data_IF_174139392429
#
_entry.id   IF_174139392429
#
_cell.length_a   1.000
_cell.length_b   1.000
_cell.length_c   1.000
_cell.angle_alpha   90.00
_cell.angle_beta   90.00
_cell.angle_gamma   90.00
#
_symmetry.space_group_name_H-M   'P 1'
#
loop_
_entity.id
_entity.type
_entity.pdbx_description
1 polymer ?
#
# COMPACT_ATOMS: atom_id res chain seq x y z
N UNK A 1 29.05 21.66 3.65
CA UNK A 1 28.66 21.19 5.56
C UNK A 1 28.31 20.16 5.64
N UNK A 2 28.86 18.91 6.04
CA UNK A 2 28.93 17.53 5.86
C UNK A 2 27.62 17.15 6.83
N UNK A 3 25.71 17.16 6.51
CA UNK A 3 25.51 16.23 7.54
C UNK A 3 25.63 15.21 8.30
N UNK A 4 26.23 15.58 9.74
CA UNK A 4 27.01 14.24 10.19
C UNK A 4 25.59 13.65 10.86
N UNK A 5 25.82 11.87 9.94
CA UNK A 5 24.53 11.35 10.58
C UNK A 5 24.67 10.35 12.00
N UNK A 6 25.88 10.73 12.78
CA UNK A 6 25.98 10.74 14.47
C UNK A 6 26.25 11.87 15.25
N UNK A 7 25.91 12.39 15.97
CA UNK A 7 26.25 13.18 16.54
C UNK A 7 27.53 12.83 17.49
N UNK A 8 28.37 13.82 18.11
CA UNK A 8 29.33 14.00 19.24
C UNK A 8 28.98 12.58 20.27
N UNK A 9 27.91 12.60 20.69
CA UNK A 9 27.53 11.49 21.88
C UNK A 9 27.08 10.51 22.07
N UNK A 10 27.37 9.84 20.29
CA UNK A 10 27.00 8.82 19.81
C UNK A 10 25.25 8.25 19.80
N UNK A 11 24.75 9.23 20.14
CA UNK A 11 23.52 8.93 19.83
C UNK A 11 22.92 9.39 18.32
N UNK A 12 21.75 8.50 18.16
CA UNK A 12 21.20 8.24 16.48
C UNK A 12 20.62 9.22 16.30
N UNK A 13 20.55 10.38 15.91
CA UNK A 13 19.34 11.24 15.83
C UNK A 13 18.42 10.85 14.91
N UNK A 14 17.61 9.60 15.51
CA UNK A 14 16.06 8.94 15.33
C UNK A 14 14.85 9.75 15.68
N UNK A 15 14.96 11.14 15.75
CA UNK A 15 13.96 11.69 15.97
C UNK A 15 13.01 11.55 14.62
N UNK A 16 12.08 10.36 15.16
CA UNK A 16 10.47 9.92 14.52
C UNK A 16 10.02 11.12 13.98
N UNK A 17 9.93 11.10 12.52
CA UNK A 17 9.47 12.44 11.79
C UNK A 17 8.08 12.23 12.92
N UNK A 18 7.69 12.99 13.21
CA UNK A 18 5.98 12.95 13.86
C UNK A 18 4.97 12.81 12.93
N UNK A 19 4.43 11.34 12.82
CA UNK A 19 3.40 11.04 11.82
C UNK A 19 2.64 12.24 11.48
N UNK A 20 2.98 12.92 10.92
CA UNK A 20 1.71 13.73 10.02
C UNK A 20 0.85 13.57 9.42
N UNK A 21 -0.56 13.02 9.99
CA UNK A 21 -1.60 12.69 9.47
C UNK A 21 -2.34 13.63 8.54
N UNK A 22 -2.30 15.22 8.64
CA UNK A 22 -2.73 16.14 7.66
C UNK A 22 -2.91 16.29 6.57
N UNK A 23 -1.68 14.98 5.24
CA UNK A 23 -1.74 14.90 4.38
C UNK A 23 -2.47 13.51 4.02
N UNK A 24 -3.15 12.75 4.47
CA UNK A 24 -3.82 11.94 4.89
C UNK A 24 -5.19 12.07 3.79
N UNK A 25 -5.25 11.67 2.16
CA UNK A 25 -6.33 11.71 1.19
C UNK A 25 -7.54 11.14 2.01
N UNK A 26 -9.16 11.40 1.85
CA UNK A 26 -10.01 11.42 2.46
C UNK A 26 -9.90 9.33 1.59
N UNK A 27 -9.55 8.92 1.04
CA UNK A 27 -9.64 7.78 0.46
C UNK A 27 -8.89 6.84 1.37
N UNK A 28 -7.48 7.33 1.87
CA UNK A 28 -6.69 6.48 2.84
C UNK A 28 -7.35 6.05 4.30
N UNK A 29 -8.15 6.72 4.76
CA UNK A 29 -9.06 7.13 6.18
C UNK A 29 -10.35 6.16 5.62
N UNK A 30 -11.17 6.37 4.26
CA UNK A 30 -11.78 4.75 3.93
C UNK A 30 -11.31 3.78 3.71
N UNK A 31 -9.85 3.87 3.36
CA UNK A 31 -9.76 2.37 2.99
C UNK A 31 -9.10 1.49 4.26
N UNK A 32 -8.92 2.46 5.52
CA UNK A 32 -8.52 2.02 6.81
C UNK A 32 -9.79 1.45 7.47
N UNK A 33 -10.84 2.21 7.39
CA UNK A 33 -12.25 1.88 8.01
C UNK A 33 -12.61 0.81 7.21
N UNK A 34 -12.77 0.47 6.32
CA UNK A 34 -12.38 -0.84 5.52
C UNK A 34 -11.61 -2.03 5.88
N UNK A 35 -10.53 -1.76 6.08
CA UNK A 35 -9.56 -2.96 6.29
C UNK A 35 -10.02 -3.44 7.94
N UNK A 36 -9.95 -2.08 8.85
CA UNK A 36 -10.54 -2.71 10.26
C UNK A 36 -12.13 -3.44 10.15
N UNK A 37 -13.06 -2.71 8.84
CA UNK A 37 -14.59 -3.98 9.59
C UNK A 37 -13.67 -4.76 8.34
N UNK A 38 -13.06 -5.45 7.86
CA UNK A 38 -12.54 -6.96 7.08
C UNK A 38 -11.73 -7.52 8.21
N UNK A 39 -10.96 -7.27 8.91
CA UNK A 39 -10.46 -8.01 10.20
C UNK A 39 -11.39 -7.88 11.03
N UNK A 40 -12.75 -7.39 11.34
CA UNK A 40 -13.51 -7.53 12.25
C UNK A 40 -14.58 -8.69 11.58
N UNK A 41 -14.94 -8.57 10.49
CA UNK A 41 -15.66 -9.34 9.64
C UNK A 41 -14.95 -10.82 10.60
N UNK A 42 -13.77 -11.07 10.03
CA UNK A 42 -13.13 -12.51 9.91
C UNK A 42 -12.53 -13.02 11.00
N UNK A 43 -12.30 -11.76 12.50
CA UNK A 43 -12.72 -12.65 13.70
C UNK A 43 -13.47 -13.00 14.03
N UNK A 44 -14.52 -12.61 13.79
CA UNK A 44 -15.84 -12.79 14.32
C UNK A 44 -16.68 -14.07 13.71
N UNK A 45 -15.89 -13.68 12.50
CA UNK A 45 -16.09 -15.61 11.50
C UNK A 45 -15.17 -16.51 12.65
N UNK A 46 -14.61 -16.27 12.99
CA UNK A 46 -13.18 -17.11 13.70
C UNK A 46 -13.74 -17.29 14.75
N UNK A 47 -14.64 -16.51 16.15
CA UNK A 47 -15.09 -17.05 17.02
C UNK A 47 -16.46 -17.91 16.81
N UNK A 48 -17.39 -17.19 16.18
CA UNK A 48 -17.87 -18.44 15.48
C UNK A 48 -18.19 -19.64 15.60
N UNK A 49 -17.26 -19.95 14.24
CA UNK A 49 -16.98 -20.90 13.96
C UNK A 49 -16.40 -22.08 15.10
N UNK A 50 -14.90 -21.40 15.93
CA UNK A 50 -14.43 -21.94 16.76
C UNK A 50 -14.73 -22.05 18.39
N UNK A 51 -16.01 -21.10 18.85
CA UNK A 51 -16.41 -20.84 20.06
C UNK A 51 -17.62 -21.15 20.20
N UNK A 52 -18.55 -21.32 19.09
CA UNK A 52 -20.19 -21.22 18.93
C UNK A 52 -20.56 -22.50 17.83
N UNK A 53 -19.39 -23.30 17.15
CA UNK A 53 -19.69 -24.11 16.45
C UNK A 53 -20.20 -24.07 15.12
N UNK A 54 -20.77 -23.04 15.20
CA UNK A 54 -21.88 -22.23 13.88
C UNK A 54 -21.13 -21.34 12.66
N UNK A 55 -21.05 -21.42 11.52
CA UNK A 55 -19.86 -21.09 10.65
C UNK A 55 -21.26 -19.77 10.12
N UNK A 56 -21.08 -19.07 10.55
CA UNK A 56 -22.09 -17.47 10.39
C UNK A 56 -21.62 -17.67 8.41
N UNK A 57 -22.25 -17.61 7.86
CA UNK A 57 -21.95 -18.15 6.13
C UNK A 57 -22.07 -16.61 5.65
N UNK A 58 -22.99 -15.94 6.11
CA UNK A 58 -23.07 -14.45 5.23
C UNK A 58 -21.93 -13.62 5.94
N UNK A 59 -21.11 -14.00 6.74
CA UNK A 59 -19.72 -13.23 6.77
C UNK A 59 -18.96 -13.43 5.43
N UNK A 60 -19.04 -14.45 5.04
CA UNK A 60 -17.87 -15.33 3.58
C UNK A 60 -18.10 -14.37 2.59
N UNK A 61 -19.32 -13.75 2.56
CA UNK A 61 -19.80 -13.05 1.45
C UNK A 61 -19.46 -11.61 1.56
N UNK A 62 -19.82 -10.99 2.54
CA UNK A 62 -19.17 -9.77 3.17
C UNK A 62 -17.53 -9.52 3.26
N UNK A 63 -16.85 -10.35 3.91
CA UNK A 63 -15.39 -10.43 3.64
C UNK A 63 -14.52 -10.29 2.14
N UNK A 64 -15.46 -11.10 1.33
CA UNK A 64 -14.93 -11.23 0.20
C UNK A 64 -15.60 -9.95 -0.71
N UNK A 65 -16.41 -8.99 -0.53
CA UNK A 65 -16.76 -7.88 -1.00
C UNK A 65 -15.99 -6.53 -0.22
N UNK A 66 -15.92 -6.49 1.30
CA UNK A 66 -14.96 -5.84 1.42
C UNK A 66 -13.06 -6.29 1.53
N UNK A 67 -12.93 -7.48 1.18
CA UNK A 67 -11.16 -7.10 0.43
C UNK A 67 -11.29 -7.17 -0.76
N UNK A 68 -12.42 -6.99 -1.69
CA UNK A 68 -12.35 -6.35 -2.67
C UNK A 68 -11.72 -4.98 -2.87
N UNK A 69 -12.81 -3.94 -2.10
CA UNK A 69 -12.74 -2.96 -1.86
C UNK A 69 -11.87 -2.29 -1.07
N UNK A 70 -11.17 -3.48 -0.31
CA UNK A 70 -9.73 -2.38 0.72
C UNK A 70 -8.32 -2.76 -0.69
N UNK A 71 -8.72 -4.23 -1.35
CA UNK A 71 -7.42 -4.08 -2.37
C UNK A 71 -7.47 -2.97 -3.86
N UNK A 72 -8.54 -2.66 -3.86
CA UNK A 72 -8.70 -1.90 -4.94
C UNK A 72 -8.46 -0.03 -4.45
N UNK A 73 -8.59 0.00 -3.47
CA UNK A 73 -8.58 1.48 -3.27
C UNK A 73 -6.92 1.58 -2.66
N UNK A 74 -6.80 0.51 -1.87
CA UNK A 74 -5.30 0.70 -1.42
C UNK A 74 -4.25 0.84 -2.74
N UNK A 75 -4.81 -0.27 -3.82
CA UNK A 75 -3.94 0.10 -5.42
C UNK A 75 -4.04 1.32 -5.93
N UNK A 76 -5.04 2.17 -5.99
CA UNK A 76 -4.94 3.41 -6.59
C UNK A 76 -4.42 4.30 -5.74
N UNK A 77 -3.95 4.24 -4.13
CA UNK A 77 -3.38 4.89 -3.16
C UNK A 77 -2.04 4.43 -4.01
N UNK A 78 -1.69 3.42 -3.55
CA UNK A 78 -0.32 2.77 -4.27
C UNK A 78 0.68 3.63 -5.29
N UNK A 79 -0.38 3.40 -6.34
CA UNK A 79 0.20 4.30 -7.08
C UNK A 79 -0.03 5.33 -7.32
N UNK A 80 -0.89 5.87 -7.35
CA UNK A 80 -0.62 7.67 -6.80
C UNK A 80 0.20 8.22 -5.90
N UNK A 81 0.93 7.30 -4.79
CA UNK A 81 2.19 7.79 -4.25
C UNK A 81 3.33 7.68 -5.01
N UNK A 82 3.41 6.63 -6.33
CA UNK A 82 4.28 6.01 -6.89
C UNK A 82 5.49 5.15 -5.82
N UNK A 83 4.34 4.50 -5.12
CA UNK A 83 5.51 3.64 -3.89
C UNK A 83 6.15 2.40 -4.90
N UNK A 84 6.00 2.09 -5.34
CA UNK A 84 6.77 1.38 -6.18
C UNK A 84 8.08 1.70 -5.91
N UNK A 85 8.98 0.21 -5.37
CA UNK A 85 9.72 0.48 -4.58
C UNK A 85 11.08 0.68 -6.18
N UNK A 86 11.73 1.91 -6.03
CA UNK A 86 12.37 2.26 -7.00
C UNK A 86 13.63 2.54 -6.59
N UNK A 87 14.45 1.94 -7.51
CA UNK A 87 16.26 1.96 -6.56
C UNK A 87 16.95 3.54 -7.30
N UNK A 88 15.94 4.68 -6.30
CA UNK A 88 16.71 5.80 -6.45
C UNK A 88 18.08 6.11 -6.87
N UNK A 89 19.30 4.79 -6.27
CA UNK A 89 20.22 5.05 -6.60
C UNK A 89 20.72 5.62 -7.77
N UNK A 90 20.36 4.49 -8.49
CA UNK A 90 20.18 4.66 -9.87
C UNK A 90 19.86 5.39 -10.98
N UNK A 91 18.95 6.23 -10.60
CA UNK A 91 18.46 7.67 -11.55
C UNK A 91 19.32 8.71 -11.08
N UNK A 92 19.88 8.29 -9.73
CA UNK A 92 20.63 10.06 -9.19
C UNK A 92 21.63 9.93 -10.38
N UNK A 93 22.53 8.55 -10.98
CA UNK A 93 23.85 8.62 -11.38
C UNK A 93 23.94 8.45 -12.91
N UNK A 94 22.41 9.00 -13.43
CA UNK A 94 22.28 8.46 -14.78
C UNK A 94 21.70 9.60 -15.90
N UNK A 95 22.05 9.72 -16.77
CA UNK A 95 21.57 10.92 -17.37
C UNK A 95 20.27 11.66 -18.08
N UNK A 96 19.86 12.82 -18.09
CA UNK A 96 18.69 12.66 -18.00
C UNK A 96 17.25 12.12 -19.32
N UNK A 97 18.57 11.82 -20.42
CA UNK A 97 17.74 11.28 -21.15
C UNK A 97 17.49 9.49 -21.26
N UNK A 98 18.46 9.38 -20.20
CA UNK A 98 17.96 7.68 -19.78
C UNK A 98 16.99 7.73 -18.72
N UNK A 99 17.40 8.71 -17.82
CA UNK A 99 16.52 8.46 -16.62
C UNK A 99 14.43 8.85 -17.68
N UNK A 100 14.52 9.48 -18.55
CA UNK A 100 13.20 9.92 -19.07
C UNK A 100 13.18 8.73 -19.79
N UNK A 101 13.61 7.68 -20.08
CA UNK A 101 13.49 6.23 -20.95
C UNK A 101 12.82 5.23 -19.97
N UNK A 102 13.99 5.26 -18.85
CA UNK A 102 13.62 4.33 -18.17
C UNK A 102 11.92 4.97 -17.36
N UNK A 103 11.98 6.11 -16.92
CA UNK A 103 10.44 6.18 -16.65
C UNK A 103 9.19 6.28 -17.70
N UNK A 104 9.67 6.10 -18.85
CA UNK A 104 8.38 5.33 -20.01
C UNK A 104 8.33 4.04 -19.85
N UNK A 105 9.58 3.73 -19.77
CA UNK A 105 9.42 1.88 -19.85
C UNK A 105 8.78 1.74 -18.76
N UNK A 106 8.81 2.23 -16.99
CA UNK A 106 8.15 1.55 -16.07
C UNK A 106 6.81 2.23 -16.49
N UNK A 107 6.16 3.24 -16.68
CA UNK A 107 4.87 3.95 -17.14
C UNK A 107 4.19 2.49 -18.44
N UNK A 108 4.93 2.14 -19.11
CA UNK A 108 4.45 1.03 -20.26
C UNK A 108 4.10 -0.08 -19.65
N UNK A 109 4.85 -0.75 -18.75
CA UNK A 109 4.97 -2.06 -17.67
C UNK A 109 3.61 -1.84 -16.82
N UNK A 110 3.57 -0.52 -16.43
CA UNK A 110 2.32 -0.47 -15.12
C UNK A 110 1.05 -0.67 -16.23
N UNK A 111 0.93 0.29 -17.01
CA UNK A 111 0.07 -0.21 -18.05
C UNK A 111 -0.25 -1.61 -18.48
N UNK A 112 1.05 -2.02 -19.08
CA UNK A 112 0.65 -3.59 -19.52
C UNK A 112 0.42 -4.45 -18.05
N UNK A 113 0.96 -4.34 -17.08
CA UNK A 113 0.72 -5.47 -16.14
C UNK A 113 -0.72 -4.98 -15.80
N UNK A 114 -1.68 -3.95 -15.23
CA UNK A 114 -3.13 -3.39 -14.83
C UNK A 114 -4.47 -4.07 -16.49
N UNK A 115 -3.59 -3.93 -17.91
CA UNK A 115 -4.17 -4.28 -18.57
C UNK A 115 -4.46 -6.04 -18.97
N UNK A 116 -2.79 -6.49 -18.29
CA UNK A 116 -3.27 -8.04 -18.34
C UNK A 116 -3.79 -8.51 -16.57
N UNK A 117 -4.20 -7.64 -16.25
CA UNK A 117 -4.78 -8.21 -14.60
C UNK A 117 -6.46 -8.05 -14.95
N UNK A 118 -6.39 -7.02 -15.87
CA UNK A 118 -8.25 -7.17 -16.13
C UNK A 118 -8.46 -8.56 -17.33
N UNK A 119 -7.38 -8.54 -17.87
CA UNK A 119 -7.67 -10.04 -18.70
C UNK A 119 -7.78 -11.26 -18.00
N UNK A 120 -7.17 -10.98 -17.31
CA UNK A 120 -7.01 -12.53 -16.39
C UNK A 120 -8.03 -12.70 -15.75
N UNK A 121 -8.98 -11.22 -14.77
CA UNK A 121 -10.08 -11.35 -14.66
C UNK A 121 -11.54 -12.10 -15.18
N UNK A 122 -11.23 -12.12 -16.33
CA UNK A 122 -12.54 -12.28 -17.39
C UNK A 122 -12.60 -13.64 -17.38
#
# INVERSE_FOLDING_TARGET
MTEKIISDDGSFHTEDEAVDLSTTTIEGWVALAFFWVLGGTVLYQFITRYVFNDSAAWTEEIARYELIAVVFIGAAIGVAKNNHIQVDFFYRHMPAKMGRVMSTVTDVLRIGFYGAAVFMTV
#
